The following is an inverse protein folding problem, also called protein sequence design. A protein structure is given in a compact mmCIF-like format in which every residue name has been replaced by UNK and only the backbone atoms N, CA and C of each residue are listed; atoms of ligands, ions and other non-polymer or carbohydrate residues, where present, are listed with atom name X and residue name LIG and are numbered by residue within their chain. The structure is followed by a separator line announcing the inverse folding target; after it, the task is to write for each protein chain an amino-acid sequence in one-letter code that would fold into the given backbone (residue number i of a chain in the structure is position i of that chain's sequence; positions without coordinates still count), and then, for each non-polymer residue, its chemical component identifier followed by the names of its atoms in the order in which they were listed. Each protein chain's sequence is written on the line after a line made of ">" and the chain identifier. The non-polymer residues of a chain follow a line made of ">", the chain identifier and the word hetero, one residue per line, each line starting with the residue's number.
data_IF_898906314988
#
_entry.id   IF_898906314988
#
_cell.length_a   1.000
_cell.length_b   1.000
_cell.length_c   1.000
_cell.angle_alpha   90.00
_cell.angle_beta   90.00
_cell.angle_gamma   90.00
#
_symmetry.space_group_name_H-M   'P 1'
#
loop_
_entity.id
_entity.type
_entity.pdbx_description
1 polymer ?
#
# COMPACT_ATOMS: atom_id res chain seq x y z
N UNK A 1 -2.76 -3.36 -18.25
CA UNK A 1 -3.19 -4.87 -18.78
C UNK A 1 -3.31 -4.14 -20.66
N UNK A 2 -3.43 -4.74 -21.59
CA UNK A 2 -3.74 -4.59 -22.97
C UNK A 2 -5.25 -4.95 -22.85
N UNK A 3 -5.60 -4.94 -23.60
CA UNK A 3 -7.12 -5.68 -24.14
C UNK A 3 -7.06 -5.77 -25.37
N UNK A 4 -7.22 -7.06 -25.62
CA UNK A 4 -7.70 -7.79 -27.28
C UNK A 4 -8.50 -6.83 -28.20
N UNK A 5 -9.79 -7.04 -27.72
CA UNK A 5 -10.80 -6.04 -28.12
C UNK A 5 -11.01 -4.75 -26.91
N UNK A 6 -11.78 -3.92 -28.27
CA UNK A 6 -12.06 -2.22 -27.51
C UNK A 6 -13.48 -2.68 -26.87
N UNK A 7 -13.78 -2.18 -25.40
CA UNK A 7 -15.05 -2.14 -24.50
C UNK A 7 -16.25 -1.52 -25.40
N UNK A 8 -17.49 -2.00 -25.50
CA UNK A 8 -18.29 -1.41 -26.32
C UNK A 8 -18.73 0.12 -25.31
N UNK A 9 -19.38 0.83 -25.92
CA UNK A 9 -19.36 2.72 -25.57
C UNK A 9 -20.72 2.61 -24.59
N UNK A 10 -20.61 2.96 -24.13
CA UNK A 10 -21.62 3.41 -22.90
C UNK A 10 -22.52 3.73 -23.47
N UNK A 11 -24.12 2.98 -23.21
CA UNK A 11 -24.63 3.82 -23.90
C UNK A 11 -26.31 3.42 -22.72
N UNK A 12 -27.23 5.00 -22.64
CA UNK A 12 -28.55 4.64 -22.02
C UNK A 12 -29.08 3.28 -21.20
N UNK A 13 -29.38 2.91 -20.56
CA UNK A 13 -29.22 1.20 -20.35
C UNK A 13 -28.81 0.23 -20.27
N UNK A 14 -27.54 0.60 -20.59
CA UNK A 14 -26.40 -0.69 -21.03
C UNK A 14 -25.16 -0.03 -20.36
N UNK A 15 -24.90 -1.28 -19.15
CA UNK A 15 -23.47 -0.78 -18.08
C UNK A 15 -22.39 -0.99 -19.36
N UNK A 16 -21.49 -0.46 -18.95
CA UNK A 16 -19.85 -1.05 -20.20
C UNK A 16 -19.59 -2.17 -19.99
N UNK A 17 -19.45 -2.94 -21.54
CA UNK A 17 -18.49 -4.11 -21.02
C UNK A 17 -17.25 -4.38 -21.16
N UNK A 18 -16.44 -4.86 -20.48
CA UNK A 18 -15.17 -5.69 -20.15
C UNK A 18 -14.93 -7.02 -20.66
N UNK A 19 -13.97 -7.11 -21.83
CA UNK A 19 -13.60 -8.63 -21.67
C UNK A 19 -12.44 -8.98 -21.11
N UNK A 20 -12.64 -10.39 -20.41
CA UNK A 20 -11.63 -10.92 -19.37
C UNK A 20 -10.41 -11.29 -19.89
N UNK A 21 -9.93 -10.92 -21.17
CA UNK A 21 -8.95 -11.32 -21.62
C UNK A 21 -8.27 -10.34 -22.43
N UNK A 22 -6.68 -10.36 -21.71
CA UNK A 22 -5.67 -9.51 -21.51
C UNK A 22 -4.25 -10.22 -21.73
N UNK A 23 -3.14 -9.04 -22.19
CA UNK A 23 -2.18 -9.24 -22.20
C UNK A 23 -0.70 -8.44 -21.47
N UNK A 24 -0.38 -9.32 -20.61
CA UNK A 24 0.48 -8.34 -19.96
C UNK A 24 1.42 -7.74 -20.71
N UNK A 25 2.02 -6.22 -20.55
CA UNK A 25 3.49 -6.02 -20.96
C UNK A 25 3.91 -5.48 -20.19
N UNK A 26 4.42 -6.81 -19.06
CA UNK A 26 5.09 -6.65 -18.09
C UNK A 26 4.92 -5.84 -16.80
N UNK A 27 5.52 -5.14 -15.64
CA UNK A 27 5.10 -5.26 -14.62
C UNK A 27 5.98 -3.94 -13.75
N UNK A 28 5.46 -3.60 -12.68
CA UNK A 28 5.93 -2.63 -12.00
C UNK A 28 5.58 -2.37 -10.43
N UNK A 29 6.71 -2.63 -9.82
CA UNK A 29 6.54 -2.09 -8.41
C UNK A 29 5.68 -0.44 -7.78
N UNK A 30 4.86 -0.46 -7.38
CA UNK A 30 4.24 0.69 -6.43
C UNK A 30 5.23 1.00 -5.26
N UNK A 31 5.93 1.57 -4.33
CA UNK A 31 5.87 2.16 -3.29
C UNK A 31 5.22 3.45 -2.78
N UNK A 32 4.69 3.41 -1.86
CA UNK A 32 3.46 4.07 -1.34
C UNK A 32 3.29 3.92 -0.18
N UNK A 33 3.42 5.46 0.54
CA UNK A 33 2.98 5.94 2.43
C UNK A 33 2.05 7.00 2.01
N UNK A 34 1.08 6.65 2.72
CA UNK A 34 -0.18 7.19 3.13
C UNK A 34 0.27 7.83 4.40
N UNK A 35 0.00 9.50 4.16
CA UNK A 35 -0.17 10.65 5.15
C UNK A 35 -1.45 10.66 5.93
N UNK A 36 -1.89 9.82 7.15
CA UNK A 36 -2.60 9.07 8.07
C UNK A 36 -3.38 11.01 7.72
N UNK A 37 -2.72 11.96 8.52
CA UNK A 37 -3.46 13.34 9.27
C UNK A 37 -4.12 13.85 7.91
N UNK A 38 -3.59 13.87 6.69
CA UNK A 38 -3.39 14.75 5.82
C UNK A 38 -4.05 14.33 4.37
N UNK A 39 -4.01 12.68 4.43
CA UNK A 39 -4.74 11.65 3.42
C UNK A 39 -3.72 11.99 2.36
N UNK A 40 -2.72 12.79 2.16
CA UNK A 40 -1.56 12.74 0.95
C UNK A 40 -0.85 11.21 0.90
N UNK A 41 -0.54 10.91 -0.16
CA UNK A 41 0.01 9.88 -0.76
C UNK A 41 1.49 10.41 -1.33
N UNK A 42 2.65 9.95 -0.42
CA UNK A 42 3.83 9.86 -1.31
C UNK A 42 3.57 8.31 -2.25
N UNK A 43 4.22 8.44 -3.28
CA UNK A 43 4.24 6.93 -4.23
C UNK A 43 5.70 7.36 -5.50
N UNK A 44 6.32 6.55 -5.42
CA UNK A 44 6.72 6.33 -6.98
C UNK A 44 7.14 4.53 -8.05
N UNK A 45 6.73 4.40 -8.81
CA UNK A 45 7.24 3.09 -9.54
C UNK A 45 8.49 2.74 -9.33
N UNK A 46 9.32 1.39 -9.06
CA UNK A 46 10.38 0.89 -9.47
C UNK A 46 10.05 -0.61 -10.71
N UNK A 47 11.31 -1.03 -10.89
CA UNK A 47 11.50 -2.00 -11.65
C UNK A 47 11.50 -3.17 -10.25
N UNK A 48 12.02 -3.00 -9.51
CA UNK A 48 12.31 -4.16 -8.36
C UNK A 48 11.54 -3.78 -7.12
N UNK A 49 11.39 -4.86 -6.10
CA UNK A 49 10.56 -4.66 -5.25
C UNK A 49 12.04 -5.17 -4.19
N UNK A 50 12.88 -4.99 -4.03
CA UNK A 50 13.87 -5.28 -2.56
C UNK A 50 14.52 -3.90 -1.76
N UNK A 51 15.27 -4.28 -0.95
CA UNK A 51 15.95 -3.17 0.16
C UNK A 51 16.50 -2.22 -0.33
N UNK A 52 17.24 -2.54 -1.69
CA UNK A 52 17.61 -0.89 -2.08
C UNK A 52 16.17 0.20 -2.46
N UNK A 53 15.81 -0.66 -3.16
CA UNK A 53 14.32 -0.01 -3.57
C UNK A 53 13.82 0.89 -2.27
N UNK A 54 13.15 0.28 -1.44
CA UNK A 54 12.93 0.54 -0.22
C UNK A 54 13.36 1.48 0.58
N UNK A 55 14.92 1.66 0.62
CA UNK A 55 16.04 2.38 1.22
C UNK A 55 15.71 4.19 -0.22
N UNK A 56 15.46 3.67 -1.21
CA UNK A 56 15.02 4.73 -2.27
C UNK A 56 13.98 5.60 -1.92
N UNK A 57 12.69 4.76 -1.39
CA UNK A 57 11.64 5.35 -0.71
C UNK A 57 11.34 5.91 0.76
N UNK A 58 12.24 5.65 1.49
CA UNK A 58 12.63 5.92 3.00
C UNK A 58 13.88 7.51 2.41
N UNK A 59 14.46 7.67 1.60
CA UNK A 59 15.29 8.55 1.58
C UNK A 59 14.37 9.92 0.72
N UNK A 60 13.37 9.50 0.23
CA UNK A 60 12.29 10.44 -0.66
C UNK A 60 11.75 10.83 0.29
N UNK A 61 10.85 9.85 1.82
CA UNK A 61 9.77 10.25 2.60
C UNK A 61 10.65 11.56 3.62
N UNK A 62 12.12 10.75 3.76
CA UNK A 62 12.89 11.96 4.51
C UNK A 62 13.12 13.35 4.00
N UNK A 63 13.34 13.34 2.58
CA UNK A 63 13.20 14.65 2.05
C UNK A 63 11.75 15.37 1.99
N UNK A 64 10.99 14.58 2.15
CA UNK A 64 9.67 15.56 1.89
C UNK A 64 9.07 15.51 3.08
N UNK A 65 9.49 15.12 3.74
CA UNK A 65 9.13 15.07 5.36
C UNK A 65 9.59 16.52 6.00
N UNK A 66 8.76 17.25 6.53
CA UNK A 66 9.14 18.63 7.45
C UNK A 66 10.73 18.43 8.42
N UNK A 67 11.29 18.88 8.44
CA UNK A 67 12.59 19.20 9.24
C UNK A 67 12.54 18.94 10.57
N UNK A 68 13.15 18.41 11.43
CA UNK A 68 13.10 18.40 12.94
C UNK A 68 11.88 17.32 13.26
N UNK A 69 10.90 17.01 12.64
CA UNK A 69 9.71 16.01 13.09
C UNK A 69 10.09 14.37 12.84
N UNK A 70 9.66 13.63 13.90
CA UNK A 70 9.72 12.31 14.04
C UNK A 70 8.54 11.66 12.95
N UNK A 71 9.27 10.81 12.09
CA UNK A 71 8.68 10.00 11.17
C UNK A 71 8.68 8.28 11.49
N UNK A 72 6.92 8.62 11.93
CA UNK A 72 6.16 7.24 12.37
C UNK A 72 5.95 6.64 10.95
N UNK A 73 6.36 5.09 10.84
CA UNK A 73 6.27 4.56 9.59
C UNK A 73 5.18 3.35 10.03
N UNK A 74 4.19 3.14 9.80
CA UNK A 74 3.42 1.51 9.78
C UNK A 74 3.60 1.07 8.59
N UNK A 75 4.73 -0.57 8.72
CA UNK A 75 4.85 -1.50 7.60
C UNK A 75 3.97 -2.62 7.50
N UNK A 76 3.83 -3.66 7.07
CA UNK A 76 3.84 -4.71 7.18
C UNK A 76 5.07 -5.96 7.87
N UNK A 77 5.23 -6.99 7.58
CA UNK A 77 6.15 -8.02 8.03
C UNK A 77 7.18 -8.18 6.67
N UNK A 78 7.25 -6.96 6.21
CA UNK A 78 7.89 -7.86 4.71
C UNK A 78 9.72 -7.54 5.44
N UNK A 79 10.06 -8.88 4.47
CA UNK A 79 11.92 -9.27 5.18
C UNK A 79 12.74 -7.81 4.55
N UNK A 80 12.50 -7.27 3.47
CA UNK A 80 13.66 -5.97 3.27
C UNK A 80 13.74 -4.82 4.07
N UNK A 81 12.39 -4.56 5.07
CA UNK A 81 12.30 -3.55 5.62
C UNK A 81 13.89 -3.84 6.87
N UNK A 82 13.77 -5.34 7.12
CA UNK A 82 15.28 -5.78 8.14
C UNK A 82 16.28 -5.63 7.81
N UNK A 83 16.66 -5.63 6.25
CA UNK A 83 17.82 -5.93 5.68
C UNK A 83 18.96 -4.80 6.16
N UNK A 84 20.23 -5.58 6.64
CA UNK A 84 21.32 -5.24 7.44
C UNK A 84 21.31 -3.46 6.90
N UNK A 85 21.44 -3.04 5.57
CA UNK A 85 21.96 -2.23 4.90
C UNK A 85 20.83 -0.89 5.49
N UNK A 86 19.54 -1.59 5.59
CA UNK A 86 18.44 -0.69 5.61
C UNK A 86 18.35 -0.28 7.03
N UNK A 87 18.34 -1.20 7.82
CA UNK A 87 18.74 -1.04 9.91
C UNK A 87 20.15 -0.41 9.95
N UNK A 88 21.16 0.00 9.15
CA UNK A 88 22.30 1.02 9.17
C UNK A 88 21.71 2.38 8.56
N UNK A 89 21.19 2.42 8.24
CA UNK A 89 20.70 3.23 7.35
C UNK A 89 19.91 4.24 8.70
N UNK A 90 18.59 3.34 8.87
CA UNK A 90 18.02 3.90 10.08
C UNK A 90 18.70 4.18 11.50
N UNK A 91 19.62 3.44 11.92
CA UNK A 91 20.54 3.84 12.59
C UNK A 91 21.32 5.28 12.81
N UNK A 92 21.38 5.82 11.69
CA UNK A 92 21.79 7.09 11.31
C UNK A 92 21.18 8.48 11.10
N UNK A 93 19.40 7.77 11.33
CA UNK A 93 18.29 8.64 11.24
C UNK A 93 17.27 8.34 12.05
N UNK A 94 17.90 8.85 13.33
CA UNK A 94 16.91 8.35 14.84
C UNK A 94 15.68 9.05 15.07
N UNK A 95 15.12 9.96 13.66
CA UNK A 95 13.73 10.59 13.91
C UNK A 95 12.87 9.37 12.85
N UNK A 96 13.59 8.32 12.47
CA UNK A 96 12.42 6.88 11.94
C UNK A 96 12.08 5.76 13.00
N UNK A 97 10.88 5.84 12.93
CA UNK A 97 10.24 5.16 14.37
C UNK A 97 9.17 4.05 13.12
N UNK A 98 9.80 2.76 12.86
CA UNK A 98 9.44 1.56 12.22
C UNK A 98 8.49 0.75 12.80
N UNK A 99 7.06 0.89 12.64
CA UNK A 99 5.93 0.13 13.40
C UNK A 99 5.42 -1.14 12.71
N UNK A 100 5.65 -2.41 13.03
CA UNK A 100 5.33 -3.82 12.19
C UNK A 100 3.59 -3.84 12.55
N UNK A 101 2.80 -4.21 11.96
CA UNK A 101 1.58 -4.64 11.92
C UNK A 101 1.68 -6.17 12.28
N UNK A 102 0.89 -5.87 13.53
CA UNK A 102 0.94 -7.86 14.41
C UNK A 102 0.55 -8.26 12.92
N UNK A 103 0.54 -9.92 13.25
CA UNK A 103 0.29 -10.87 12.16
C UNK A 103 -1.21 -11.08 12.43
N UNK A 104 -1.72 -11.12 10.43
CA UNK A 104 -3.06 -10.71 10.64
C UNK A 104 -3.88 -9.47 10.45
N UNK A 105 -2.66 -8.29 11.14
CA UNK A 105 -3.23 -7.11 10.94
C UNK A 105 -3.31 -5.67 9.73
N UNK A 106 -3.34 -6.22 8.70
CA UNK A 106 -2.77 -5.87 7.42
C UNK A 106 -3.97 -4.44 7.40
N UNK A 107 -5.24 -4.55 7.74
CA UNK A 107 -6.71 -3.88 7.79
C UNK A 107 -5.68 -2.18 8.83
N UNK A 108 -4.02 -2.38 9.68
CA UNK A 108 -3.75 -1.04 10.52
C UNK A 108 -2.84 -0.67 9.52
N UNK A 109 -2.60 -1.40 8.31
CA UNK A 109 -1.73 -0.87 7.21
C UNK A 109 -2.98 -0.09 6.05
N UNK A 110 -2.51 1.48 6.06
CA UNK A 110 -3.78 1.98 5.53
C UNK A 110 -3.22 2.42 4.21
N UNK A 111 -2.29 2.20 4.02
CA UNK A 111 -2.02 2.53 2.30
C UNK A 111 -2.33 1.51 1.46
N UNK A 112 -2.86 0.23 1.97
CA UNK A 112 -3.26 -0.68 1.36
C UNK A 112 -4.98 -0.54 0.69
N UNK A 113 -5.77 0.80 1.54
CA UNK A 113 -6.81 0.88 0.73
C UNK A 113 -6.39 1.82 -0.38
N UNK A 114 -5.19 2.92 0.04
CA UNK A 114 -4.92 3.81 -1.47
C UNK A 114 -4.90 2.52 -2.24
N UNK A 115 -3.78 0.89 -2.09
CA UNK A 115 -3.89 0.06 -3.53
C UNK A 115 -4.90 -0.21 -4.21
N UNK A 116 -5.86 -0.83 -3.39
CA UNK A 116 -7.30 -0.88 -3.57
C UNK A 116 -8.01 -0.09 -4.70
N UNK A 117 -7.68 1.02 -4.02
CA UNK A 117 -8.30 2.45 -4.55
C UNK A 117 -7.96 2.45 -6.26
N UNK A 118 -6.62 3.11 -6.44
CA UNK A 118 -6.24 3.05 -7.84
C UNK A 118 -5.86 1.57 -8.44
N UNK A 119 -5.78 0.91 -7.73
CA UNK A 119 -6.53 -1.00 -8.91
C UNK A 119 -7.54 -0.78 -8.97
N UNK A 120 -8.91 -0.12 -8.39
CA UNK A 120 -10.27 -0.54 -8.71
C UNK A 120 -10.44 0.43 -9.79
N UNK A 121 -10.26 1.68 -9.77
CA UNK A 121 -10.29 2.63 -10.47
C UNK A 121 -9.57 3.49 -11.51
N UNK A 122 -8.68 3.18 -11.62
CA UNK A 122 -7.21 2.96 -12.84
C UNK A 122 -7.18 1.72 -13.47
N UNK A 123 -5.93 1.47 -12.76
CA UNK A 123 -5.32 -0.29 -13.09
C UNK A 123 -6.44 -0.61 -13.64
N UNK A 124 -7.39 -1.09 -13.33
CA UNK A 124 -8.30 -2.66 -13.81
C UNK A 124 -9.42 -1.76 -15.01
N UNK A 125 -9.32 -0.47 -14.73
CA UNK A 125 -10.32 0.56 -16.00
C UNK A 125 -9.30 0.68 -17.45
N UNK A 126 -7.69 1.31 -16.99
CA UNK A 126 -6.91 1.31 -18.31
C UNK A 126 -6.85 0.21 -19.06
N UNK A 127 -6.32 0.59 -19.89
CA UNK A 127 -5.80 0.04 -21.18
C UNK A 127 -3.98 0.34 -20.94
N UNK A 128 -3.29 -0.24 -21.44
CA UNK A 128 -2.17 -0.24 -20.75
C UNK A 128 -1.15 -0.69 -21.87
N UNK A 129 -0.17 -0.41 -22.97
CA UNK A 129 0.42 -1.22 -23.76
C UNK A 129 2.10 -1.22 -23.78
N UNK A 130 2.40 -0.44 -22.49
CA UNK A 130 3.84 -0.58 -22.41
C UNK A 130 3.56 -0.33 -21.08
N UNK A 131 5.03 -0.69 -20.25
CA UNK A 131 5.14 -0.59 -18.73
C UNK A 131 4.96 0.92 -18.34
N UNK A 132 5.85 1.93 -19.35
CA UNK A 132 5.80 3.23 -19.08
C UNK A 132 4.23 3.80 -19.03
N UNK A 133 3.30 3.41 -19.94
CA UNK A 133 2.29 3.89 -19.83
C UNK A 133 1.04 3.67 -18.50
N UNK A 134 1.71 2.70 -17.98
CA UNK A 134 1.07 2.47 -16.59
C UNK A 134 1.60 2.75 -15.31
N UNK A 135 3.19 3.52 -15.69
CA UNK A 135 3.85 4.06 -14.96
C UNK A 135 3.26 5.62 -14.91
N UNK A 136 2.67 5.91 -15.88
CA UNK A 136 2.19 7.17 -16.21
C UNK A 136 0.74 7.52 -15.84
N UNK A 137 -0.16 6.72 -15.70
CA UNK A 137 -1.51 6.56 -15.30
C UNK A 137 -1.70 6.42 -13.82
N UNK A 138 -0.24 5.77 -12.97
CA UNK A 138 0.03 5.67 -11.55
C UNK A 138 0.12 6.82 -11.14
N UNK A 139 0.93 7.59 -11.87
CA UNK A 139 1.51 8.97 -11.34
C UNK A 139 0.56 10.13 -11.60
N UNK A 140 -0.15 10.25 -12.87
CA UNK A 140 -1.63 10.54 -12.86
C UNK A 140 -2.81 10.20 -11.54
N UNK A 141 -2.58 9.43 -11.69
CA UNK A 141 -3.61 8.85 -10.35
C UNK A 141 -3.34 9.50 -8.93
N UNK A 142 -1.98 9.36 -8.68
CA UNK A 142 -0.82 10.16 -7.06
C UNK A 142 -1.39 11.42 -7.63
N UNK A 143 -1.14 12.07 -8.49
CA UNK A 143 -1.27 13.74 -8.21
C UNK A 143 -2.70 14.37 -8.71
N UNK A 144 -3.68 13.65 -9.15
CA UNK A 144 -4.56 13.96 -8.96
C UNK A 144 -5.63 13.48 -7.76
N UNK A 145 -5.29 12.80 -7.10
CA UNK A 145 -5.71 12.03 -5.32
C UNK A 145 -4.90 12.98 -4.49
N UNK A 146 -3.75 13.43 -4.84
CA UNK A 146 -3.31 14.63 -3.73
C UNK A 146 -3.64 16.09 -3.80
N UNK A 147 -4.49 16.39 -5.27
CA UNK A 147 -5.11 17.88 -5.37
C UNK A 147 -6.19 17.72 -4.35
N UNK A 148 -6.81 16.92 -3.97
CA UNK A 148 -8.05 17.04 -2.72
C UNK A 148 -7.93 15.68 -1.89
N UNK A 149 -7.05 15.55 -1.45
CA UNK A 149 -6.32 14.29 -0.38
C UNK A 149 -8.06 14.12 1.20
N UNK A 150 -8.09 13.10 1.03
CA UNK A 150 -9.10 12.75 1.97
C UNK A 150 -8.12 12.09 3.22
N UNK A 151 -8.11 13.00 4.52
CA UNK A 151 -7.82 11.99 5.86
C UNK A 151 -8.22 11.34 6.17
N UNK A 152 -7.64 10.19 6.48
CA UNK A 152 -8.17 9.23 7.15
C UNK A 152 -8.58 9.26 8.36
N UNK A 153 -9.61 9.11 8.71
CA UNK A 153 -11.00 9.37 9.70
C UNK A 153 -10.71 7.79 10.61
N UNK A 154 -10.21 7.40 11.43
CA UNK A 154 -9.81 6.45 12.27
C UNK A 154 -11.21 6.02 13.41
N UNK A 155 -12.38 5.29 12.98
CA UNK A 155 -13.81 5.12 13.31
C UNK A 155 -13.69 4.29 14.68
N UNK A 156 -12.66 3.75 14.61
CA UNK A 156 -12.66 2.60 15.53
C UNK A 156 -11.50 2.55 16.98
N UNK A 157 -12.34 2.33 18.13
CA UNK A 157 -11.93 3.15 19.45
C UNK A 157 -10.31 2.00 19.77
N UNK A 158 -9.21 2.91 19.91
CA UNK A 158 -8.14 1.65 20.36
C UNK A 158 -8.60 1.08 21.27
N UNK A 159 -9.27 1.13 22.32
CA UNK A 159 -9.50 0.01 23.41
C UNK A 159 -10.27 -1.16 22.69
N UNK A 160 -11.52 -0.56 21.73
CA UNK A 160 -12.15 -1.74 21.39
C UNK A 160 -11.24 -2.86 20.50
N UNK A 161 -9.90 -2.36 19.41
CA UNK A 161 -9.21 -3.07 18.42
C UNK A 161 -7.89 -3.63 19.61
N UNK A 162 -7.65 -3.17 20.83
CA UNK A 162 -7.41 -3.98 21.74
C UNK A 162 -7.81 -5.20 22.49
N UNK A 163 -8.95 -4.79 23.06
CA UNK A 163 -9.73 -5.81 23.27
C UNK A 163 -10.41 -6.94 22.21
N UNK A 164 -10.38 -6.67 20.93
CA UNK A 164 -10.49 -7.60 20.47
C UNK A 164 -9.44 -8.74 19.83
N UNK A 165 -8.40 -8.12 19.72
CA UNK A 165 -6.47 -8.38 19.63
C UNK A 165 -6.50 -9.96 20.84
N UNK A 166 -7.23 -9.13 21.79
CA UNK A 166 -6.52 -9.77 23.02
C UNK A 166 -7.82 -10.99 23.18
N UNK A 167 -8.74 -10.43 22.26
CA UNK A 167 -9.99 -12.02 22.53
C UNK A 167 -9.41 -13.24 21.47
N UNK A 168 -9.35 -12.70 20.29
CA UNK A 168 -8.28 -13.39 19.45
C UNK A 168 -7.27 -14.49 19.67
N UNK A 169 -6.73 -13.96 20.48
CA UNK A 169 -5.10 -13.99 20.62
C UNK A 169 -5.35 -15.53 21.96
N UNK A 170 -6.47 -15.10 22.96
CA UNK A 170 -6.72 -16.23 23.57
C UNK A 170 -7.84 -17.51 23.10
N UNK A 171 -7.93 -16.80 22.05
CA UNK A 171 -8.98 -18.12 21.10
C UNK A 171 -7.84 -19.17 20.29
N UNK A 172 -7.04 -18.44 20.14
CA UNK A 172 -5.76 -19.09 19.03
C UNK A 172 -4.82 -19.59 19.88
N UNK A 173 -4.59 -19.45 21.42
CA UNK A 173 -4.34 -20.22 22.11
C UNK A 173 -4.52 -22.02 22.40
N UNK A 174 -6.17 -21.34 22.40
CA UNK A 174 -7.18 -22.35 22.87
C UNK A 174 -6.93 -23.48 21.75
N UNK A 175 -7.17 -23.24 20.74
CA UNK A 175 -7.12 -23.88 19.58
C UNK A 175 -5.47 -24.68 19.27
N UNK A 176 -4.79 -23.73 19.63
CA UNK A 176 -2.88 -24.17 19.71
C UNK A 176 -3.08 -25.91 20.71
N UNK A 177 -2.94 -25.16 21.74
CA UNK A 177 -3.74 -26.63 22.89
C UNK A 177 -4.48 -27.17 22.89
N UNK A 178 -5.41 -27.27 22.54
CA UNK A 178 -6.56 -28.40 22.48
C UNK A 178 -6.04 -29.14 20.27
N UNK A 179 -4.98 -28.83 19.22
CA UNK A 179 -4.14 -29.87 19.07
C UNK A 179 -2.83 -30.54 19.64
N UNK A 180 -2.39 -30.18 20.81
CA UNK A 180 -1.25 -30.71 21.13
C UNK A 180 -1.89 -31.84 21.83
N UNK A 181 -2.76 -32.32 22.02
CA UNK A 181 -3.41 -33.42 23.14
C UNK A 181 -4.46 -34.28 22.54
N UNK A 182 -3.74 -34.65 21.39
CA UNK A 182 -4.55 -35.64 20.12
C UNK A 182 -3.34 -36.08 19.35
#
# INVERSE_FOLDING_TARGET
>A
LDRTQPGLPLKRGRAGTMTHDYKRHGTTTLFAALNVLTGTVVGFCQTKHTHAEWLKFLKRIHRESPKGKQIHIICDNYSTHKHPTVMAWLAKHPQFHLHFTPTSASWLNMVERFFRDITVNAIRRGTFTSVHDLIDAIDEYLIEHNRSPKPFIWTANAKDILAKVVRARKALEVRVRGLQVN
#
